data_IF_502952924339
#
_entry.id   IF_502952924339
#
_cell.length_a   1.000
_cell.length_b   1.000
_cell.length_c   1.000
_cell.angle_alpha   90.00
_cell.angle_beta   90.00
_cell.angle_gamma   90.00
#
_symmetry.space_group_name_H-M   'P 1'
#
loop_
_entity.id
_entity.type
_entity.pdbx_description
1 polymer ?
#
# COMPACT_ATOMS: atom_id res chain seq x y z
N UNK A 1 0.93 24.15 16.42
CA UNK A 1 -0.47 24.22 16.44
C UNK A 1 -1.49 24.44 15.38
N UNK A 2 -0.91 24.58 14.06
CA UNK A 2 -2.10 24.61 12.67
C UNK A 2 -2.71 22.64 13.22
N UNK A 3 -2.28 21.89 13.54
CA UNK A 3 -2.74 20.48 13.53
C UNK A 3 -3.45 20.43 15.04
N UNK A 4 -3.36 21.56 16.23
CA UNK A 4 -4.31 21.24 17.12
C UNK A 4 -5.52 21.88 16.78
N UNK A 5 -5.44 23.01 15.99
CA UNK A 5 -6.82 23.95 15.15
C UNK A 5 -7.11 22.93 14.44
N UNK A 6 -7.10 22.37 13.48
CA UNK A 6 -7.43 21.43 12.50
C UNK A 6 -8.25 20.22 13.62
N UNK A 7 -7.36 19.24 14.50
CA UNK A 7 -8.38 19.27 15.14
C UNK A 7 -9.48 19.63 16.54
N UNK A 8 -9.43 20.87 16.69
CA UNK A 8 -10.32 21.44 17.81
C UNK A 8 -11.07 21.92 17.18
N UNK A 9 -11.49 21.60 15.15
CA UNK A 9 -12.72 22.17 14.46
C UNK A 9 -13.38 20.41 14.46
N UNK A 10 -12.80 19.43 14.95
CA UNK A 10 -13.03 18.50 14.45
C UNK A 10 -13.34 17.25 13.48
N UNK A 11 -11.61 18.04 13.13
CA UNK A 11 -11.22 17.86 11.77
C UNK A 11 -10.42 16.27 12.44
N UNK A 12 -10.44 15.09 11.28
CA UNK A 12 -9.61 14.20 11.27
C UNK A 12 -7.92 13.79 10.59
N UNK A 13 -7.49 12.77 11.22
CA UNK A 13 -6.05 13.45 10.91
C UNK A 13 -5.65 11.58 10.62
N UNK A 14 -4.51 11.50 9.22
CA UNK A 14 -4.59 10.15 8.48
C UNK A 14 -2.60 10.54 9.04
N UNK A 15 -2.48 9.33 9.59
CA UNK A 15 -0.88 9.19 10.05
C UNK A 15 -0.18 8.04 9.13
N UNK A 16 0.37 8.63 8.06
CA UNK A 16 1.41 7.87 7.26
C UNK A 16 2.52 7.49 7.25
N UNK A 17 2.79 6.14 7.25
CA UNK A 17 4.52 5.82 7.09
C UNK A 17 4.86 4.48 7.09
N UNK A 18 5.62 3.82 5.90
CA UNK A 18 5.70 2.69 5.38
C UNK A 18 6.97 2.40 5.79
N UNK A 19 7.72 3.37 5.76
CA UNK A 19 9.53 2.26 6.48
C UNK A 19 8.96 1.80 7.87
N UNK A 20 9.82 0.41 7.91
CA UNK A 20 10.11 -0.08 8.83
C UNK A 20 10.05 0.40 10.41
N UNK A 21 10.81 1.68 9.74
CA UNK A 21 11.23 2.50 11.44
C UNK A 21 10.11 3.06 11.97
N UNK A 22 9.11 3.83 11.16
CA UNK A 22 7.89 3.94 11.48
C UNK A 22 6.97 3.35 11.47
N UNK A 23 6.50 1.90 11.09
CA UNK A 23 4.80 0.94 10.82
C UNK A 23 4.90 1.05 12.59
N UNK A 24 5.66 0.56 13.46
CA UNK A 24 4.62 0.16 14.64
C UNK A 24 4.75 1.13 15.20
N UNK A 25 5.78 2.31 15.50
CA UNK A 25 5.10 4.07 16.03
C UNK A 25 4.00 4.97 15.86
N UNK A 26 3.77 4.90 14.15
CA UNK A 26 2.34 5.19 13.93
C UNK A 26 1.37 4.52 14.09
N UNK A 27 1.51 3.55 14.10
CA UNK A 27 0.01 2.46 14.44
C UNK A 27 0.00 2.45 16.37
N UNK A 28 1.05 2.66 16.87
CA UNK A 28 1.01 3.01 18.02
C UNK A 28 0.20 3.99 18.52
N UNK A 29 1.12 5.17 18.40
CA UNK A 29 0.59 6.78 18.38
C UNK A 29 -0.98 6.83 17.62
N UNK A 30 -0.99 6.58 16.40
CA UNK A 30 -2.22 7.13 15.85
C UNK A 30 -3.68 6.06 16.47
N UNK A 31 -2.99 5.09 17.09
CA UNK A 31 -4.73 4.17 17.83
C UNK A 31 -4.44 4.91 19.41
N UNK A 32 -3.59 5.32 19.76
CA UNK A 32 -3.60 6.20 20.88
C UNK A 32 -4.55 7.14 21.08
N UNK A 33 -4.20 8.51 19.86
CA UNK A 33 -5.13 9.45 19.68
C UNK A 33 -6.06 9.36 19.69
N UNK A 34 -6.63 7.89 18.80
CA UNK A 34 -8.21 7.44 18.29
C UNK A 34 -8.40 8.07 15.96
N UNK A 35 -6.99 8.38 15.93
CA UNK A 35 -6.68 8.89 15.00
C UNK A 35 -6.85 7.69 13.64
N UNK A 36 -6.54 7.94 12.76
CA UNK A 36 -6.51 6.95 11.07
C UNK A 36 -4.94 6.88 10.97
N UNK A 37 -4.53 5.58 10.45
CA UNK A 37 -3.28 5.38 9.84
C UNK A 37 -2.94 3.99 9.19
N UNK A 38 -1.76 4.80 8.37
CA UNK A 38 -1.39 3.74 6.94
C UNK A 38 -0.01 3.33 7.54
N UNK A 39 0.58 2.01 7.93
CA UNK A 39 1.70 1.51 8.62
C UNK A 39 2.18 1.00 7.32
N UNK A 40 1.47 -0.05 6.44
CA UNK A 40 1.88 -1.11 5.27
C UNK A 40 2.57 -0.41 4.26
N UNK A 41 1.73 -0.24 3.04
CA UNK A 41 1.69 0.34 1.85
C UNK A 41 1.11 0.91 1.54
N UNK A 42 0.68 2.20 1.20
CA UNK A 42 0.10 3.40 0.39
C UNK A 42 -0.56 2.93 -0.74
N UNK A 43 -1.70 2.03 -1.01
CA UNK A 43 -2.53 1.71 -2.58
C UNK A 43 -3.14 3.43 -2.96
N UNK A 44 -2.43 3.63 -4.40
CA UNK A 44 -2.82 4.42 -5.39
C UNK A 44 -4.76 4.58 -5.05
N UNK A 45 -4.97 5.93 -5.16
CA UNK A 45 -6.01 6.10 -5.37
C UNK A 45 -6.83 5.59 -3.75
N UNK A 46 -6.16 5.93 -2.69
CA UNK A 46 -6.62 6.04 -1.09
C UNK A 46 -6.96 6.92 -0.84
N UNK A 47 -6.93 8.07 -1.26
CA UNK A 47 -7.94 9.15 -0.80
C UNK A 47 -8.64 9.95 -2.10
N UNK A 48 -8.02 9.73 -3.37
CA UNK A 48 -8.26 10.07 -4.73
C UNK A 48 -9.72 8.72 -5.35
N UNK A 49 -9.64 7.77 -4.67
CA UNK A 49 -10.67 6.79 -5.22
C UNK A 49 -11.69 6.52 -3.94
N UNK A 50 -11.69 6.93 -2.95
CA UNK A 50 -12.08 6.71 -1.36
C UNK A 50 -13.27 5.68 -1.96
N UNK A 51 -14.26 6.39 -2.50
CA UNK A 51 -15.04 5.28 -2.93
C UNK A 51 -14.86 3.52 -3.63
N UNK A 52 -13.94 3.37 -3.94
CA UNK A 52 -13.81 1.87 -4.39
C UNK A 52 -12.83 1.56 -3.23
N UNK A 53 -11.76 2.20 -2.40
CA UNK A 53 -11.60 1.88 -1.16
C UNK A 53 -12.61 1.24 0.17
N UNK A 54 -13.57 1.95 0.08
CA UNK A 54 -15.06 2.20 1.03
C UNK A 54 -15.37 0.29 0.36
N UNK A 55 -15.65 0.31 -0.83
CA UNK A 55 -16.23 -0.97 -1.06
C UNK A 55 -15.31 -2.10 -0.31
N UNK A 56 -14.18 -1.63 -1.02
CA UNK A 56 -12.81 -3.01 0.29
C UNK A 56 -13.17 -3.62 1.39
N UNK A 57 -13.66 -2.30 2.20
CA UNK A 57 -13.03 -2.10 3.43
C UNK A 57 -14.93 -3.03 3.96
N UNK A 58 -15.78 -2.55 3.17
CA UNK A 58 -16.97 -3.56 3.44
C UNK A 58 -17.33 -4.75 2.94
N UNK A 59 -16.00 -4.84 2.03
CA UNK A 59 -15.67 -6.08 1.97
C UNK A 59 -15.26 -7.05 2.94
N UNK A 60 -14.22 -6.45 3.47
CA UNK A 60 -13.57 -6.95 4.96
C UNK A 60 -14.87 -7.16 6.00
N UNK A 61 -15.74 -5.97 6.37
CA UNK A 61 -16.73 -6.38 7.61
C UNK A 61 -17.21 -7.71 6.97
N UNK A 62 -17.89 -7.37 5.70
CA UNK A 62 -18.95 -8.87 5.21
C UNK A 62 -18.11 -10.13 5.68
N UNK A 63 -16.61 -10.35 5.87
CA UNK A 63 -16.07 -11.54 5.87
C UNK A 63 -16.12 -11.57 6.96
N UNK A 64 -15.43 -10.78 8.25
CA UNK A 64 -15.70 -10.95 9.55
C UNK A 64 -16.93 -11.17 10.11
N UNK A 65 -17.79 -10.58 9.40
CA UNK A 65 -19.30 -11.12 9.75
C UNK A 65 -19.99 -12.45 9.21
N UNK A 66 -19.34 -12.86 8.33
CA UNK A 66 -19.60 -14.39 7.81
C UNK A 66 -18.84 -15.26 8.79
N UNK A 67 -17.74 -14.82 9.00
CA UNK A 67 -16.85 -15.69 10.52
C UNK A 67 -17.17 -15.46 11.65
N UNK A 68 -18.05 -14.47 11.84
CA UNK A 68 -18.77 -14.46 13.72
C UNK A 68 -20.38 -15.27 13.67
N UNK A 69 -21.14 -15.25 12.26
CA UNK A 69 -22.38 -16.18 11.96
C UNK A 69 -22.03 -17.84 12.12
N UNK A 70 -20.86 -17.77 11.90
CA UNK A 70 -20.25 -19.47 11.70
C UNK A 70 -20.64 -20.20 10.28
N UNK A 71 -20.64 -19.15 8.85
CA UNK A 71 -20.56 -19.81 7.91
C UNK A 71 -19.93 -20.30 6.85
N UNK A 72 -18.37 -20.45 7.75
CA UNK A 72 -17.21 -20.86 7.76
C UNK A 72 -17.03 -22.41 7.74
N UNK A 73 -17.93 -22.57 8.55
CA UNK A 73 -18.63 -24.55 8.98
C UNK A 73 -19.23 -25.10 8.14
N UNK A 74 -19.77 -24.16 7.27
CA UNK A 74 -20.70 -24.93 6.43
C UNK A 74 -20.23 -25.18 4.55
N UNK A 75 -18.85 -24.52 4.98
CA UNK A 75 -18.16 -23.66 3.52
C UNK A 75 -17.37 -24.86 3.25
N UNK A 76 -16.72 -25.43 1.84
CA UNK A 76 -15.68 -25.91 1.75
C UNK A 76 -14.39 -25.65 2.28
N UNK A 77 -13.76 -26.63 3.28
CA UNK A 77 -12.38 -25.97 3.63
C UNK A 77 -10.96 -24.90 2.39
N UNK A 78 -11.42 -25.42 0.99
CA UNK A 78 -10.92 -24.89 0.23
C UNK A 78 -11.51 -23.20 -0.29
N UNK A 79 -12.52 -23.15 0.23
CA UNK A 79 -12.97 -21.66 0.13
C UNK A 79 -13.10 -20.88 1.76
N UNK A 80 -12.83 -21.60 2.48
CA UNK A 80 -12.31 -21.25 3.93
C UNK A 80 -10.82 -20.54 3.81
N UNK A 81 -10.22 -21.35 3.12
CA UNK A 81 -8.67 -20.53 2.98
C UNK A 81 -8.50 -19.37 1.97
N UNK A 82 -9.56 -19.69 1.39
CA UNK A 82 -9.27 -18.60 0.00
C UNK A 82 -10.11 -17.08 0.91
N UNK A 83 -11.00 -17.23 1.57
CA UNK A 83 -11.84 -16.12 2.44
C UNK A 83 -10.86 -15.59 3.67
N UNK A 84 -10.17 -16.43 4.13
CA UNK A 84 -9.18 -16.02 5.26
C UNK A 84 -7.88 -15.46 4.55
N UNK A 85 -7.59 -15.67 3.11
CA UNK A 85 -6.24 -15.26 2.65
C UNK A 85 -6.89 -14.16 2.10
N UNK A 86 -8.15 -13.78 1.82
CA UNK A 86 -8.60 -12.43 1.40
C UNK A 86 -8.57 -11.32 2.59
N UNK A 87 -9.43 -12.04 3.74
CA UNK A 87 -9.59 -11.15 5.31
C UNK A 87 -7.72 -10.68 5.25
N UNK A 88 -6.98 -11.76 5.53
CA UNK A 88 -5.45 -11.13 6.04
C UNK A 88 -4.91 -10.25 5.25
N UNK A 89 -5.02 -10.27 3.94
CA UNK A 89 -4.52 -9.22 3.06
C UNK A 89 -5.88 -8.35 3.15
N UNK A 90 -6.70 -8.05 3.45
CA UNK A 90 -7.62 -6.61 3.21
C UNK A 90 -6.94 -6.12 4.93
N UNK A 91 -7.01 -6.90 5.95
CA UNK A 91 -6.75 -6.54 7.34
C UNK A 91 -5.37 -5.91 7.38
N UNK A 92 -4.49 -6.59 6.30
CA UNK A 92 -2.69 -6.21 6.35
C UNK A 92 -2.80 -4.11 5.87
N UNK A 93 -3.69 -4.14 5.42
CA UNK A 93 -3.35 -2.88 4.20
C UNK A 93 -4.63 -1.70 4.72
N UNK A 94 -5.74 -1.80 5.37
CA UNK A 94 -7.12 -1.37 5.91
C UNK A 94 -7.19 -1.08 7.12
N UNK A 95 -6.97 -1.99 8.72
CA UNK A 95 -7.20 -2.02 9.72
C UNK A 95 -6.79 -0.31 9.93
N UNK A 96 -6.10 0.58 9.57
CA UNK A 96 -6.05 1.80 10.36
C UNK A 96 -7.03 2.76 9.99
N UNK A 97 -7.79 2.18 8.51
CA UNK A 97 -8.68 2.98 7.92
C UNK A 97 -9.97 2.56 8.06
N UNK A 98 -10.32 1.26 8.56
CA UNK A 98 -11.50 0.43 8.56
C UNK A 98 -12.70 1.28 9.07
N UNK A 99 -12.36 2.40 10.15
CA UNK A 99 -13.33 3.28 10.56
C UNK A 99 -13.84 4.58 9.73
N UNK A 100 -12.96 4.77 9.00
CA UNK A 100 -13.03 5.87 8.46
C UNK A 100 -14.36 5.98 7.46
N UNK A 101 -14.89 7.17 7.77
CA UNK A 101 -16.33 7.49 6.89
C UNK A 101 -16.06 8.25 6.38
N UNK A 102 -15.61 9.50 6.41
CA UNK A 102 -14.98 10.45 5.29
C UNK A 102 -13.44 10.87 4.92
N UNK A 103 -13.03 11.55 3.82
CA UNK A 103 -11.43 12.05 3.83
C UNK A 103 -11.11 13.30 5.15
N UNK A 104 -9.84 12.51 5.26
CA UNK A 104 -9.30 13.28 6.37
C UNK A 104 -8.78 14.80 6.33
N UNK A 105 -8.99 15.38 6.93
CA UNK A 105 -9.04 16.79 7.40
C UNK A 105 -7.28 17.39 6.95
N UNK A 106 -6.30 16.21 7.63
CA UNK A 106 -4.86 16.82 7.68
C UNK A 106 -4.23 15.34 7.26
N UNK A 107 -3.02 15.42 6.67
CA UNK A 107 -1.84 14.14 6.45
C UNK A 107 -1.11 14.63 7.14
N UNK A 108 -0.66 13.51 8.30
CA UNK A 108 0.42 13.53 8.93
C UNK A 108 1.84 12.21 7.84
N UNK A 109 2.82 12.62 7.43
CA UNK A 109 3.78 11.73 6.82
C UNK A 109 5.06 11.62 7.19
N UNK A 110 5.37 10.18 7.31
CA UNK A 110 6.62 10.63 7.36
C UNK A 110 7.56 9.92 6.25
N UNK A 111 8.59 10.89 5.93
CA UNK A 111 9.15 10.56 4.56
C UNK A 111 8.68 10.82 2.99
N UNK A 112 8.18 12.32 2.99
CA UNK A 112 7.44 12.06 1.95
C UNK A 112 7.87 11.76 0.60
N UNK A 113 9.08 11.67 0.34
CA UNK A 113 10.07 10.82 -0.75
C UNK A 113 9.51 9.69 -1.21
N UNK A 114 9.58 8.31 0.24
CA UNK A 114 8.26 7.31 0.11
C UNK A 114 7.52 7.69 -0.19
N UNK A 115 6.72 8.23 0.54
CA UNK A 115 5.40 8.47 0.43
C UNK A 115 4.82 9.17 -0.64
N UNK A 116 5.61 9.51 -1.45
CA UNK A 116 5.09 10.58 -2.59
C UNK A 116 3.72 10.54 -3.22
N UNK A 117 3.20 9.26 -3.62
CA UNK A 117 2.02 9.05 -3.77
C UNK A 117 0.55 9.73 -2.68
N UNK A 118 0.84 9.26 -1.45
CA UNK A 118 -0.01 9.31 -0.62
C UNK A 118 -0.32 11.34 -0.57
N UNK A 119 0.98 11.96 -0.57
CA UNK A 119 1.53 13.42 -0.45
C UNK A 119 0.76 13.94 -2.10
N UNK A 120 1.23 13.18 -3.22
CA UNK A 120 0.12 14.11 -4.38
C UNK A 120 -0.93 13.96 -4.28
N UNK A 121 -1.75 12.85 -4.18
CA UNK A 121 -3.08 12.69 -4.10
C UNK A 121 -3.66 13.55 -2.94
N UNK A 122 -2.92 14.15 -1.90
CA UNK A 122 -3.68 14.75 -0.19
C UNK A 122 -3.52 16.26 -1.48
N UNK A 123 -2.21 16.48 -1.90
CA UNK A 123 -2.45 17.74 -2.78
C UNK A 123 -3.43 18.31 -3.68
N UNK A 124 -3.55 17.00 -4.80
CA UNK A 124 -4.77 17.19 -5.80
C UNK A 124 -6.30 17.23 -4.47
N UNK A 125 -6.69 17.09 -3.77
CA UNK A 125 -7.54 17.14 -3.01
C UNK A 125 -7.86 18.73 -1.90
N UNK A 126 -6.42 18.90 -1.94
CA UNK A 126 -6.33 20.54 -1.17
C UNK A 126 -6.57 19.55 0.55
N UNK A 127 -5.96 18.61 0.63
CA UNK A 127 -5.71 18.54 1.60
C UNK A 127 -4.15 18.82 2.69
N UNK A 128 -4.25 19.51 3.58
CA UNK A 128 -2.97 20.19 4.33
C UNK A 128 -1.61 18.80 4.52
N UNK A 129 -0.66 19.03 4.19
CA UNK A 129 0.39 17.98 4.34
C UNK A 129 1.42 18.23 5.00
N UNK A 130 1.09 17.56 6.80
CA UNK A 130 2.93 17.68 7.66
C UNK A 130 3.70 16.60 7.37
N UNK A 131 4.76 17.22 7.21
CA UNK A 131 5.49 16.08 7.32
C UNK A 131 6.98 15.82 7.56
N UNK A 132 7.71 14.96 7.47
CA UNK A 132 8.73 14.43 8.51
C UNK A 132 9.60 14.65 7.29
N UNK A 133 10.85 15.71 6.94
CA UNK A 133 11.46 15.80 6.18
C UNK A 133 13.24 15.86 6.24
N UNK A 134 14.08 14.75 5.75
CA UNK A 134 15.53 14.10 6.08
C UNK A 134 15.73 15.10 4.77
N UNK A 135 17.34 15.48 4.80
CA UNK A 135 18.65 15.77 3.99
C UNK A 135 18.07 15.24 2.59
N UNK A 136 17.27 13.94 2.05
CA UNK A 136 16.89 13.38 0.81
C UNK A 136 15.60 13.94 0.39
N UNK A 137 14.88 14.54 1.27
CA UNK A 137 13.53 15.02 0.92
C UNK A 137 13.30 16.45 0.03
N UNK A 138 12.51 16.72 -1.12
CA UNK A 138 12.33 17.86 -1.26
C UNK A 138 11.60 18.46 -0.63
N UNK A 139 11.35 19.47 0.65
CA UNK A 139 10.42 19.86 1.20
C UNK A 139 9.18 21.07 0.88
N UNK A 140 9.44 21.38 -0.75
CA UNK A 140 8.53 21.78 -1.44
C UNK A 140 7.12 20.97 -1.87
N UNK A 141 6.96 19.79 -1.45
CA UNK A 141 5.98 18.74 -1.50
C UNK A 141 5.45 18.85 -0.24
N UNK A 142 5.53 19.30 0.77
CA UNK A 142 5.01 19.48 2.16
C UNK A 142 4.43 20.64 2.58
N UNK A 143 3.41 20.87 3.22
CA UNK A 143 2.74 22.48 3.66
C UNK A 143 3.80 22.88 4.83
N UNK A 144 3.38 21.93 5.46
CA UNK A 144 4.14 21.61 6.72
C UNK A 144 5.30 21.35 7.60
N UNK A 145 6.54 21.86 7.06
CA UNK A 145 7.37 20.71 7.22
C UNK A 145 8.40 20.82 8.80
N UNK A 146 8.41 19.33 9.00
CA UNK A 146 9.30 19.27 10.49
C UNK A 146 10.75 18.65 9.98
N UNK A 147 12.25 19.43 10.58
CA UNK A 147 13.13 19.16 9.66
C UNK A 147 13.72 17.75 10.73
N UNK A 148 13.78 16.82 10.44
CA UNK A 148 14.09 15.77 12.00
C UNK A 148 14.90 14.40 10.86
N UNK A 149 15.20 13.58 11.57
CA UNK A 149 15.93 12.40 10.88
C UNK A 149 14.89 10.83 11.13
N UNK A 150 14.52 10.82 9.52
CA UNK A 150 13.00 9.97 9.70
C UNK A 150 13.92 8.26 9.24
N UNK A 151 15.27 8.04 9.53
CA UNK A 151 15.91 6.81 9.95
C UNK A 151 15.73 6.21 11.03
N UNK A 152 16.15 7.19 12.01
CA UNK A 152 16.10 6.86 13.64
C UNK A 152 15.13 6.41 14.24
N UNK A 153 14.46 5.25 15.07
CA UNK A 153 13.38 4.65 15.08
C UNK A 153 13.20 6.05 16.74
N UNK A 154 14.02 6.24 16.99
CA UNK A 154 14.09 7.39 17.94
C UNK A 154 13.47 8.76 18.10
N UNK A 155 14.29 8.69 16.90
CA UNK A 155 13.56 10.62 16.19
C UNK A 155 12.32 10.39 16.08
N UNK A 156 11.72 9.02 15.07
CA UNK A 156 10.73 9.39 14.72
C UNK A 156 9.31 9.27 15.85
N UNK A 157 10.03 8.40 16.83
CA UNK A 157 8.81 8.03 17.77
C UNK A 157 8.66 9.71 18.61
N UNK A 158 9.72 10.24 18.59
CA UNK A 158 9.79 12.08 19.37
C UNK A 158 9.02 12.50 18.43
N UNK A 159 9.04 12.68 17.35
CA UNK A 159 8.43 13.58 16.46
C UNK A 159 6.97 12.96 16.52
N UNK A 160 6.47 11.98 16.27
CA UNK A 160 4.77 11.33 16.39
C UNK A 160 4.37 11.24 17.27
N UNK A 161 5.13 10.74 18.24
CA UNK A 161 4.60 10.84 19.86
C UNK A 161 4.34 12.65 19.89
N UNK A 162 5.01 13.48 19.58
CA UNK A 162 4.27 15.06 20.23
C UNK A 162 3.86 15.08 19.03
N UNK A 163 3.30 14.77 17.86
CA UNK A 163 2.06 15.51 17.38
C UNK A 163 0.95 14.64 17.30
N UNK A 164 1.03 13.47 17.82
CA UNK A 164 -0.28 12.72 18.54
C UNK A 164 -0.50 13.21 19.59
N UNK A 165 0.24 13.85 20.61
CA UNK A 165 0.13 14.40 21.78
C UNK A 165 -0.70 16.13 21.63
N UNK A 166 -0.10 16.79 20.62
CA UNK A 166 -0.77 17.69 19.96
C UNK A 166 -1.96 17.80 19.61
N UNK A 167 -2.43 16.05 18.62
CA UNK A 167 -3.58 15.66 18.35
C UNK A 167 -4.94 15.67 19.90
N UNK A 168 -4.22 15.24 20.80
CA UNK A 168 -5.29 14.63 22.05
C UNK A 168 -5.63 15.96 22.56
N UNK A 169 -4.13 16.74 22.59
CA UNK A 169 -4.77 18.25 23.41
C UNK A 169 -6.01 19.17 22.28
N UNK A 170 -5.49 18.72 21.35
CA UNK A 170 -6.33 19.22 20.58
C UNK A 170 -8.74 18.96 20.85
N UNK A 171 -8.34 17.34 20.63
CA UNK A 171 -9.65 16.73 21.59
C UNK A 171 -10.47 17.42 23.41
N UNK A 172 -9.17 18.16 23.42
CA UNK A 172 -9.20 18.66 24.67
C UNK A 172 -8.78 17.11 26.01
N UNK A 173 -8.10 15.93 25.83
CA UNK A 173 -7.47 15.14 26.64
C UNK A 173 -5.91 15.70 27.07
N UNK A 174 -5.94 15.14 28.22
CA UNK A 174 -4.85 15.25 28.59
C UNK A 174 -3.25 14.98 27.87
N UNK A 175 -2.25 15.55 27.79
CA UNK A 175 -1.18 15.08 26.84
C UNK A 175 0.09 14.29 27.78
N UNK A 176 0.54 13.48 27.32
CA UNK A 176 1.30 12.30 28.08
C UNK A 176 2.74 12.97 27.81
N UNK A 177 3.27 13.18 29.36
CA UNK A 177 5.00 13.44 28.93
C UNK A 177 5.65 12.02 27.98
N UNK A 178 6.44 11.94 27.04
CA UNK A 178 6.85 11.70 26.27
C UNK A 178 8.55 11.23 27.21
N UNK A 179 8.69 9.80 27.99
CA UNK A 179 9.70 9.61 28.68
C UNK A 179 10.58 8.83 27.84
N UNK A 180 11.88 9.45 27.79
CA UNK A 180 12.80 8.19 26.67
C UNK A 180 13.67 7.75 27.54
N UNK A 181 13.32 6.33 28.26
CA UNK A 181 13.93 5.61 29.05
C UNK A 181 14.80 4.59 28.22
N UNK A 182 16.63 4.63 28.34
CA UNK A 182 16.86 3.67 27.51
C UNK A 182 16.73 2.21 28.10
N UNK A 183 15.10 1.70 27.26
CA UNK A 183 14.57 0.49 27.25
C UNK A 183 15.37 -0.51 26.68
N UNK A 184 15.91 -1.57 26.83
CA UNK A 184 17.18 -2.25 25.69
C UNK A 184 16.33 -2.40 24.42
N UNK A 185 16.19 -2.75 23.54
CA UNK A 185 16.09 -3.23 22.13
C UNK A 185 15.92 -4.46 22.49
N UNK A 186 15.02 -5.08 22.84
CA UNK A 186 14.76 -6.60 22.79
C UNK A 186 15.20 -6.80 21.65
N UNK A 187 16.17 -7.80 21.42
CA UNK A 187 17.05 -8.36 20.26
C UNK A 187 16.11 -9.51 19.33
N UNK A 188 15.46 -8.63 18.46
CA UNK A 188 14.96 -9.31 17.46
C UNK A 188 15.84 -10.56 16.80
N UNK A 189 15.74 -11.30 16.60
CA UNK A 189 16.46 -12.96 15.95
C UNK A 189 16.81 -12.22 14.37
N UNK A 190 17.69 -12.07 14.35
CA UNK A 190 18.38 -11.73 12.90
C UNK A 190 18.30 -13.30 12.36
N UNK A 191 17.61 -13.15 11.25
CA UNK A 191 17.17 -14.37 10.30
C UNK A 191 18.59 -13.96 9.31
N UNK A 192 19.48 -15.18 9.15
CA UNK A 192 20.53 -15.17 8.38
C UNK A 192 20.24 -15.50 6.96
N UNK A 193 20.34 -14.80 6.39
CA UNK A 193 20.69 -14.91 4.51
C UNK A 193 21.44 -15.75 4.44
N UNK A 194 21.15 -17.06 3.52
CA UNK A 194 22.23 -17.91 3.55
C UNK A 194 22.40 -17.31 2.06
N UNK A 195 24.81 -17.29 2.31
CA UNK A 195 25.22 -16.70 1.51
C UNK A 195 25.59 -18.00 0.32
N UNK A 196 24.96 -17.81 -0.89
CA UNK A 196 25.62 -18.79 -2.54
C UNK A 196 26.71 -18.05 -2.44
N UNK A 197 27.79 -18.67 -2.44
CA UNK A 197 29.09 -18.58 -3.35
C UNK A 197 29.83 -19.85 -3.45
N UNK A 198 29.93 -20.06 -4.86
CA UNK A 198 30.25 -21.11 -5.71
C UNK A 198 31.88 -21.08 -5.70
N UNK A 199 32.45 -22.22 -5.51
CA UNK A 199 33.72 -22.92 -6.04
C UNK A 199 34.91 -22.37 -5.99
N UNK A 200 36.41 -23.19 -5.35
CA UNK A 200 36.92 -25.01 -5.96
C UNK A 200 38.05 -25.31 -4.78
N UNK A 201 38.76 -26.06 -4.74
CA UNK A 201 38.90 -26.83 -5.63
C UNK A 201 39.69 -28.08 -4.64
N UNK A 202 39.69 -29.60 -4.99
CA UNK A 202 40.22 -30.30 -4.75
C UNK A 202 41.37 -31.00 -3.99
N UNK A 203 41.88 -32.29 -3.35
CA UNK A 203 43.03 -33.49 -3.75
C UNK A 203 42.28 -34.73 -3.61
N UNK A 204 42.66 -35.29 -5.07
CA UNK A 204 42.68 -36.84 -5.44
C UNK A 204 42.68 -38.02 -4.26
N UNK A 205 41.89 -38.82 -4.04
CA UNK A 205 42.77 -40.41 -4.20
C UNK A 205 42.02 -41.30 -5.18
N UNK A 206 42.28 -42.58 -5.93
CA UNK A 206 41.65 -43.19 -6.66
C UNK A 206 41.43 -44.64 -5.95
N UNK A 207 40.50 -45.76 -6.60
CA UNK A 207 40.72 -46.84 -7.08
C UNK A 207 39.23 -47.24 -7.52
N UNK A 208 38.79 -47.94 -7.65
CA UNK A 208 38.80 -48.97 -9.03
C UNK A 208 37.96 -49.84 -9.69
N UNK A 209 36.94 -49.56 -11.29
CA UNK A 209 36.60 -50.75 -11.55
C UNK A 209 36.00 -51.81 -11.59
N UNK A 210 35.02 -52.27 -11.87
CA UNK A 210 34.87 -52.47 -13.76
C UNK A 210 33.74 -53.21 -13.75
N UNK A 211 32.14 -52.88 -14.58
CA UNK A 211 32.06 -53.89 -15.71
C UNK A 211 31.02 -53.34 -16.68
N UNK A 212 31.32 -53.27 -17.91
CA UNK A 212 30.17 -53.51 -19.42
C UNK A 212 29.25 -54.64 -18.88
N UNK A 213 27.86 -53.86 -19.73
CA UNK A 213 27.74 -54.89 -20.63
C UNK A 213 26.55 -53.59 -21.80
N UNK A 214 26.54 -54.23 -23.23
CA UNK A 214 26.34 -53.27 -24.07
C UNK A 214 24.88 -54.16 -25.16
N UNK A 215 24.58 -53.55 -25.45
CA UNK A 215 23.94 -53.71 -26.94
C UNK A 215 22.90 -52.69 -27.30
N UNK A 216 23.26 -51.57 -27.77
CA UNK A 216 23.09 -51.61 -29.57
C UNK A 216 21.88 -52.15 -30.11
N UNK A 217 20.70 -51.90 -31.05
CA UNK A 217 20.86 -50.63 -32.27
C UNK A 217 19.26 -50.24 -32.56
N UNK A 218 18.44 -49.59 -33.59
CA UNK A 218 19.33 -48.78 -34.70
C UNK A 218 17.64 -47.96 -34.60
N UNK A 219 17.75 -46.78 -35.03
CA UNK A 219 17.81 -46.04 -35.93
C UNK A 219 16.95 -46.70 -37.53
N UNK A 220 16.14 -46.07 -38.21
CA UNK A 220 16.52 -44.93 -39.27
C UNK A 220 15.06 -43.83 -39.60
N UNK A 221 15.10 -42.64 -39.49
CA UNK A 221 15.09 -41.94 -40.86
C UNK A 221 13.85 -41.10 -41.41
N UNK A 222 13.76 -40.54 -42.24
CA UNK A 222 14.18 -39.06 -41.99
C UNK A 222 13.40 -37.72 -42.84
N UNK A 223 14.22 -36.62 -43.19
CA UNK A 223 13.66 -35.91 -43.62
C UNK A 223 12.47 -34.83 -43.85
N UNK A 224 13.14 -33.52 -43.21
CA UNK A 224 13.23 -32.26 -43.76
C UNK A 224 13.23 -32.01 -45.22
N UNK A 225 12.27 -31.10 -46.00
CA UNK A 225 12.74 -29.70 -46.28
C UNK A 225 11.28 -28.52 -46.54
N UNK A 226 11.81 -27.26 -45.79
CA UNK A 226 11.88 -26.05 -45.97
C UNK A 226 11.02 -25.22 -46.90
N UNK A 227 10.99 -24.45 -46.20
CA UNK A 227 9.56 -23.53 -46.65
C UNK A 227 9.73 -22.37 -47.97
N UNK A 228 9.33 -21.27 -48.03
CA UNK A 228 9.50 -19.89 -48.52
C UNK A 228 8.07 -19.05 -48.77
N UNK A 229 7.92 -18.09 -47.96
CA UNK A 229 7.21 -17.00 -48.20
C UNK A 229 5.87 -16.71 -48.85
N UNK A 230 4.64 -15.44 -48.10
CA UNK A 230 4.30 -14.53 -48.55
C UNK A 230 2.71 -14.92 -49.62
N UNK A 231 1.81 -14.27 -48.81
CA UNK A 231 1.31 -13.09 -49.64
C UNK A 231 -0.05 -12.75 -48.69
N UNK A 232 0.25 -11.54 -48.32
CA UNK A 232 -1.04 -10.83 -48.48
C UNK A 232 -2.44 -11.00 -48.48
N UNK A 233 -3.48 -10.57 -48.04
CA UNK A 233 -4.48 -10.20 -48.35
C UNK A 233 -5.66 -9.64 -47.12
N UNK A 234 -5.53 -8.12 -47.02
CA UNK A 234 -6.55 -7.20 -46.89
C UNK A 234 -7.74 -7.26 -47.49
N UNK A 235 -8.63 -7.50 -46.90
CA UNK A 235 -10.98 -7.18 -47.10
C UNK A 235 -11.40 -6.59 -45.91
N UNK A 236 -12.12 -5.55 -45.45
CA UNK A 236 -12.15 -4.38 -46.18
C UNK A 236 -12.86 -3.60 -45.35
N UNK A 237 -13.25 -2.34 -44.90
CA UNK A 237 -13.30 -1.62 -44.33
C UNK A 237 -14.30 -0.43 -45.06
N UNK A 238 -15.67 -0.60 -45.00
CA UNK A 238 -16.40 0.37 -45.32
C UNK A 238 -16.82 1.37 -44.75
N UNK A 239 -16.59 2.58 -44.68
CA UNK A 239 -16.65 3.64 -44.05
C UNK A 239 -17.80 4.55 -45.27
N UNK A 240 -19.08 4.95 -44.59
CA UNK A 240 -19.43 5.90 -45.35
C UNK A 240 -20.50 7.44 -44.46
N UNK A 241 -19.62 8.15 -44.36
CA UNK A 241 -19.77 9.05 -43.64
C UNK A 241 -20.98 9.84 -43.91
N UNK A 242 -21.69 10.91 -43.34
CA UNK A 242 -22.00 12.24 -43.60
C UNK A 242 -22.61 13.03 -42.49
N UNK A 243 -21.99 14.13 -42.27
CA UNK A 243 -22.65 15.26 -41.18
C UNK A 243 -23.82 16.14 -41.73
N UNK A 244 -24.45 16.73 -40.64
CA UNK A 244 -24.87 18.30 -40.46
C UNK A 244 -26.15 17.99 -39.37
N UNK A 245 -25.36 18.71 -38.30
CA UNK A 245 -25.87 20.50 -37.97
C UNK A 245 -26.72 20.47 -38.05
N UNK A 246 -28.15 20.92 -37.14
CA UNK A 246 -28.59 21.79 -36.59
C UNK A 246 -29.19 22.26 -35.47
N UNK A 247 -28.62 23.49 -34.83
CA UNK A 247 -29.54 24.07 -33.11
C UNK A 247 -30.82 24.45 -33.73
N UNK A 248 -31.48 23.73 -32.48
CA UNK A 248 -32.87 25.10 -32.22
C UNK A 248 -33.03 25.31 -30.88
N UNK A 249 -32.66 26.41 -30.86
CA UNK A 249 -33.34 27.40 -29.43
C UNK A 249 -34.84 27.10 -29.28
N UNK A 250 -35.27 26.52 -28.23
CA UNK A 250 -37.07 27.32 -27.97
C UNK A 250 -36.82 27.48 -26.64
N UNK A 251 -37.05 28.61 -26.15
CA UNK A 251 -37.43 29.35 -24.52
C UNK A 251 -39.12 29.31 -24.56
N UNK A 252 -39.27 28.94 -24.35
CA UNK A 252 -41.41 29.71 -23.54
C UNK A 252 -41.29 28.83 -22.10
N UNK A 253 -40.79 29.53 -20.92
CA UNK A 253 -42.37 30.42 -20.31
C UNK A 253 -42.73 29.58 -19.21
N UNK A 254 -42.53 29.87 -18.14
CA UNK A 254 -43.26 29.29 -16.82
C UNK A 254 -43.85 31.01 -15.53
N UNK A 255 -44.76 30.95 -15.69
CA UNK A 255 -45.93 32.15 -15.42
C UNK A 255 -46.00 32.27 -13.94
N UNK A 256 -45.80 33.32 -13.39
CA UNK A 256 -45.84 34.05 -11.94
C UNK A 256 -47.47 34.76 -11.85
N UNK A 257 -48.27 33.64 -11.69
CA UNK A 257 -49.16 34.78 -10.74
C UNK A 257 -49.93 33.54 -9.77
#
# INVERSE_FOLDING_TARGET
QAMKEIVQEGGRVLFVGTRKQSQEVIREEATRCGQFYVDQRWLGGTLTNFKTIRKSISRLFEIEKMEEDGVFEVLPKKEVIKLNKERARLEKYFNGIRNMTSLPDALFVVDPRSEYNAVREARKLGIPVFGIVDTNCDPDLVDYIIPANDDAIRAVKLIVGTMANAVVEGQGGTPIEIVYGDEPAEERPQQSQPQHSAKKTKTDKKAKKTKKVKTEKKETENSTVEGVAEEANDVEEVNSESETTETVEVAVEEVAE
#
